data_IF_142928008786
#
_entry.id   IF_142928008786
#
_cell.length_a   1.000
_cell.length_b   1.000
_cell.length_c   1.000
_cell.angle_alpha   90.00
_cell.angle_beta   90.00
_cell.angle_gamma   90.00
#
_symmetry.space_group_name_H-M   'P 1'
#
loop_
_entity.id
_entity.type
_entity.pdbx_description
1 polymer ?
#
# COMPACT_ATOMS: atom_id res chain seq x y z
N UNK A 1 -14.65 21.10 -9.81
CA UNK A 1 -14.55 19.60 -9.60
C UNK A 1 -13.36 19.51 -8.97
N UNK A 2 -13.56 19.15 -7.42
CA UNK A 2 -12.40 18.93 -6.66
C UNK A 2 -11.73 17.61 -6.37
N UNK A 3 -10.70 17.56 -7.03
CA UNK A 3 -9.59 16.40 -7.18
C UNK A 3 -9.31 15.64 -5.65
N UNK A 4 -10.24 14.67 -5.45
CA UNK A 4 -9.92 13.94 -3.76
C UNK A 4 -8.95 12.86 -4.06
N UNK A 5 -7.71 14.03 -3.50
CA UNK A 5 -6.44 13.18 -3.47
C UNK A 5 -6.18 12.01 -2.54
N UNK A 6 -6.67 10.91 -2.97
CA UNK A 6 -6.65 9.82 -1.75
C UNK A 6 -5.33 10.27 -0.82
N UNK A 7 -5.14 10.12 0.41
CA UNK A 7 -3.81 10.33 1.28
C UNK A 7 -3.78 8.63 1.54
N UNK A 8 -2.09 8.33 0.95
CA UNK A 8 -1.13 7.56 1.19
C UNK A 8 -1.83 6.81 2.34
N UNK A 9 -2.33 5.52 2.70
CA UNK A 9 -2.41 4.78 3.80
C UNK A 9 -0.99 4.78 4.56
N UNK A 10 -1.22 4.97 5.91
CA UNK A 10 0.20 5.05 6.91
C UNK A 10 0.33 3.48 6.84
N UNK A 11 1.63 3.33 7.00
CA UNK A 11 1.91 1.74 7.20
C UNK A 11 1.24 0.88 8.31
N UNK A 12 1.06 2.31 9.43
CA UNK A 12 0.14 1.65 10.51
C UNK A 12 -1.06 1.27 10.72
N UNK A 13 -1.84 2.19 9.42
CA UNK A 13 -3.14 1.64 9.02
C UNK A 13 -2.52 -0.16 8.40
N UNK A 14 -2.21 -0.21 7.68
CA UNK A 14 -1.99 -1.21 7.11
C UNK A 14 -1.29 -2.55 7.77
N UNK A 15 -1.16 -2.97 8.79
CA UNK A 15 -0.77 -3.21 10.03
C UNK A 15 -2.37 -3.69 10.16
N UNK A 16 -3.27 -2.72 10.73
CA UNK A 16 -4.04 -2.94 11.34
C UNK A 16 -4.84 -3.80 10.66
N UNK A 17 -5.34 -3.16 9.08
CA UNK A 17 -6.03 -4.32 8.85
C UNK A 17 -5.60 -5.61 8.32
N UNK A 18 -4.09 -5.56 8.14
CA UNK A 18 -3.84 -7.52 8.65
C UNK A 18 -3.98 -7.74 9.75
N UNK A 19 -4.06 -7.12 10.59
CA UNK A 19 -4.66 -7.84 11.94
C UNK A 19 -5.81 -8.41 11.58
N UNK A 20 -6.91 -7.29 11.70
CA UNK A 20 -8.04 -7.54 11.73
C UNK A 20 -8.47 -8.64 10.14
N UNK A 21 -7.82 -8.85 9.24
CA UNK A 21 -7.84 -10.08 8.13
C UNK A 21 -7.42 -11.31 9.23
N UNK A 22 -6.14 -11.56 9.82
CA UNK A 22 -5.74 -12.44 10.55
C UNK A 22 -7.11 -12.95 11.21
N UNK A 23 -7.34 -12.54 12.17
CA UNK A 23 -8.44 -12.62 13.10
C UNK A 23 -9.44 -13.36 12.58
N UNK A 24 -10.02 -12.66 11.48
CA UNK A 24 -11.36 -13.04 10.40
C UNK A 24 -10.75 -14.13 10.06
N UNK A 25 -10.04 -14.44 9.35
CA UNK A 25 -9.38 -15.81 9.08
C UNK A 25 -9.36 -16.71 10.30
N UNK A 26 -8.80 -16.89 11.27
CA UNK A 26 -8.79 -17.37 12.26
C UNK A 26 -9.69 -18.17 12.92
N UNK A 27 -10.95 -16.80 12.84
CA UNK A 27 -12.25 -16.99 13.25
C UNK A 27 -12.93 -17.95 11.87
N UNK A 28 -12.54 -17.85 11.40
CA UNK A 28 -13.34 -18.68 9.75
C UNK A 28 -12.71 -20.25 9.79
N UNK A 29 -11.30 -20.40 10.62
CA UNK A 29 -10.80 -21.40 10.17
C UNK A 29 -11.52 -22.05 11.41
N UNK A 30 -11.95 -21.33 12.80
CA UNK A 30 -12.81 -21.92 14.18
C UNK A 30 -13.74 -22.47 13.22
N UNK A 31 -14.75 -21.75 12.87
CA UNK A 31 -16.05 -21.88 12.25
C UNK A 31 -15.90 -23.41 11.37
N UNK A 32 -15.37 -23.42 10.47
CA UNK A 32 -14.80 -24.42 9.50
C UNK A 32 -14.97 -25.57 9.98
N UNK A 33 -13.53 -25.52 10.83
CA UNK A 33 -13.41 -26.96 11.84
C UNK A 33 -14.58 -27.46 12.84
N UNK A 34 -15.51 -26.57 13.14
CA UNK A 34 -16.52 -27.07 14.45
C UNK A 34 -17.66 -27.37 13.30
N UNK A 35 -17.61 -26.88 11.86
CA UNK A 35 -18.23 -27.40 11.09
C UNK A 35 -18.11 -28.69 10.43
N UNK A 36 -16.82 -29.02 10.32
CA UNK A 36 -16.66 -30.47 9.79
C UNK A 36 -16.83 -31.34 11.04
N UNK A 37 -16.30 -31.29 12.19
CA UNK A 37 -17.08 -31.68 13.48
C UNK A 37 -18.19 -32.09 13.44
N UNK A 38 -19.09 -31.27 13.21
CA UNK A 38 -20.66 -31.86 13.58
C UNK A 38 -21.21 -32.26 12.22
N UNK A 39 -20.66 -32.10 11.02
CA UNK A 39 -21.13 -32.52 9.70
C UNK A 39 -20.45 -34.27 9.75
N UNK A 40 -19.26 -34.31 10.71
CA UNK A 40 -18.96 -35.83 11.26
C UNK A 40 -19.39 -36.38 11.97
N UNK A 41 -20.14 -35.80 13.21
CA UNK A 41 -21.30 -36.16 13.96
C UNK A 41 -22.87 -36.55 13.20
N UNK A 42 -22.94 -35.68 12.50
CA UNK A 42 -24.32 -36.21 11.88
C UNK A 42 -24.55 -37.28 10.79
N UNK A 43 -23.26 -36.93 10.24
CA UNK A 43 -23.03 -38.17 9.22
C UNK A 43 -23.29 -39.76 9.86
N UNK A 44 -22.72 -39.48 11.18
CA UNK A 44 -22.90 -40.81 12.06
C UNK A 44 -24.15 -40.94 12.27
N UNK A 45 -24.93 -40.17 13.05
CA UNK A 45 -26.56 -40.45 13.15
C UNK A 45 -27.41 -40.53 11.77
N UNK A 46 -26.89 -40.28 10.72
CA UNK A 46 -27.71 -40.72 9.46
C UNK A 46 -27.71 -42.43 9.04
N UNK A 47 -25.95 -42.70 8.67
CA UNK A 47 -25.64 -43.96 9.52
C UNK A 47 -26.47 -45.33 10.08
N UNK A 48 -26.75 -44.53 11.26
CA UNK A 48 -27.50 -45.92 12.32
C UNK A 48 -29.28 -45.80 12.14
N UNK A 49 -29.44 -44.52 11.28
CA UNK A 49 -30.81 -44.24 10.96
C UNK A 49 -30.75 -44.95 9.49
N UNK A 50 -30.06 -44.96 8.32
CA UNK A 50 -29.99 -45.91 7.12
C UNK A 50 -29.86 -47.68 7.18
N UNK A 51 -29.00 -47.47 8.40
CA UNK A 51 -28.73 -49.27 8.84
C UNK A 51 -30.48 -50.25 9.62
N UNK A 52 -30.88 -49.11 10.33
CA UNK A 52 -32.06 -49.53 11.39
C UNK A 52 -33.08 -49.92 10.28
N UNK A 53 -33.43 -48.69 9.39
CA UNK A 53 -34.47 -48.66 8.13
C UNK A 53 -33.89 -50.28 7.60
N UNK A 54 -33.03 -49.89 6.83
CA UNK A 54 -32.47 -51.33 6.42
C UNK A 54 -32.67 -52.86 6.96
N UNK A 55 -32.59 -53.07 7.98
CA UNK A 55 -32.40 -53.92 9.20
C UNK A 55 -34.03 -54.29 8.96
N UNK A 56 -34.98 -52.89 9.25
CA UNK A 56 -36.42 -53.48 9.10
C UNK A 56 -37.10 -53.88 8.06
N UNK A 57 -36.59 -53.68 6.74
CA UNK A 57 -36.92 -53.57 5.32
C UNK A 57 -36.67 -55.24 4.89
N UNK A 58 -35.33 -55.92 5.50
CA UNK A 58 -34.36 -57.01 5.41
C UNK A 58 -35.62 -58.15 6.03
N UNK A 59 -35.83 -57.72 7.46
CA UNK A 59 -36.50 -58.59 8.21
C UNK A 59 -38.16 -58.47 7.86
N UNK A 60 -38.69 -57.10 7.32
CA UNK A 60 -40.11 -57.79 6.71
C UNK A 60 -40.48 -58.61 5.47
N UNK A 61 -39.61 -58.44 3.94
CA UNK A 61 -39.30 -59.28 3.05
C UNK A 61 -38.24 -60.46 2.97
N UNK A 62 -37.96 -61.54 4.16
CA UNK A 62 -37.28 -62.32 4.09
C UNK A 62 -36.29 -62.51 3.34
N UNK A 63 -35.43 -60.95 2.93
CA UNK A 63 -34.35 -60.50 1.78
C UNK A 63 -32.82 -61.19 2.61
N UNK A 64 -32.02 -61.35 2.27
CA UNK A 64 -30.42 -61.34 2.16
C UNK A 64 -30.02 -60.10 3.25
N UNK A 65 -30.11 -60.02 4.71
CA UNK A 65 -30.00 -58.86 5.14
C UNK A 65 -28.59 -58.40 4.66
N UNK A 66 -27.43 -59.55 4.42
CA UNK A 66 -25.71 -58.73 3.89
C UNK A 66 -26.16 -58.15 2.61
N UNK A 67 -27.17 -57.88 1.62
CA UNK A 67 -27.10 -57.11 0.84
C UNK A 67 -27.39 -55.54 1.40
N UNK A 68 -28.77 -55.67 1.66
CA UNK A 68 -28.90 -54.49 2.17
C UNK A 68 -28.48 -53.34 3.27
N UNK A 69 -27.49 -54.47 3.79
CA UNK A 69 -26.23 -53.86 4.76
C UNK A 69 -25.58 -52.80 4.14
N UNK A 70 -24.95 -53.34 3.32
CA UNK A 70 -23.75 -53.01 2.61
C UNK A 70 -23.98 -51.54 1.70
N UNK A 71 -25.11 -51.40 1.07
CA UNK A 71 -25.68 -50.48 0.00
C UNK A 71 -25.33 -48.93 1.51
N UNK A 72 -25.87 -49.11 2.69
CA UNK A 72 -26.08 -47.88 3.55
C UNK A 72 -24.12 -47.41 4.24
N UNK A 73 -23.84 -48.71 4.24
CA UNK A 73 -22.09 -48.34 4.19
C UNK A 73 -21.29 -48.08 3.62
N UNK A 74 -21.37 -48.30 2.04
CA UNK A 74 -21.11 -47.58 1.02
C UNK A 74 -21.31 -46.03 1.01
N UNK A 75 -22.48 -45.92 0.90
CA UNK A 75 -23.23 -44.45 0.98
C UNK A 75 -22.71 -43.54 2.02
N UNK A 76 -22.37 -44.12 2.73
CA UNK A 76 -22.11 -43.33 4.10
C UNK A 76 -20.41 -43.22 4.07
N UNK A 77 -19.88 -44.24 3.55
CA UNK A 77 -18.26 -44.37 3.55
C UNK A 77 -17.45 -42.86 2.50
N UNK A 78 -18.72 -43.20 0.71
CA UNK A 78 -18.35 -42.23 0.34
C UNK A 78 -18.63 -40.71 0.49
N UNK A 79 -19.70 -40.94 1.07
CA UNK A 79 -19.92 -39.29 1.85
C UNK A 79 -18.82 -38.94 2.62
N UNK A 80 -18.58 -39.33 3.79
CA UNK A 80 -17.84 -39.43 4.49
C UNK A 80 -15.89 -38.70 3.60
N UNK A 81 -16.06 -39.45 2.54
CA UNK A 81 -14.67 -39.29 2.00
C UNK A 81 -14.59 -38.10 1.26
N UNK A 82 -15.79 -37.71 0.84
CA UNK A 82 -16.11 -36.25 -0.04
C UNK A 82 -15.75 -35.15 1.14
N UNK A 83 -16.60 -35.41 2.47
CA UNK A 83 -16.94 -34.19 3.36
C UNK A 83 -15.22 -34.32 3.42
N UNK A 84 -14.63 -35.36 4.00
CA UNK A 84 -13.53 -35.06 4.30
C UNK A 84 -12.02 -34.30 3.20
N UNK A 85 -12.55 -34.62 2.51
CA UNK A 85 -11.44 -34.34 1.23
C UNK A 85 -11.86 -32.79 0.78
N UNK A 86 -13.16 -32.30 0.82
CA UNK A 86 -13.40 -30.85 0.41
C UNK A 86 -13.60 -29.90 1.95
N UNK A 87 -13.54 -29.99 2.97
CA UNK A 87 -13.00 -29.99 4.14
C UNK A 87 -11.68 -29.67 4.73
N UNK A 88 -10.89 -30.35 4.21
CA UNK A 88 -9.30 -30.71 4.35
C UNK A 88 -8.38 -29.61 3.19
N UNK A 89 -9.31 -29.72 2.17
CA UNK A 89 -8.93 -28.75 0.54
C UNK A 89 -9.05 -27.27 1.31
N UNK A 90 -10.53 -27.02 1.76
CA UNK A 90 -10.59 -25.89 2.54
C UNK A 90 -9.94 -25.38 3.72
N UNK A 91 -9.48 -25.85 4.79
CA UNK A 91 -9.08 -26.02 5.88
C UNK A 91 -7.51 -25.75 4.94
N UNK A 92 -6.58 -26.31 4.12
CA UNK A 92 -5.27 -25.95 3.27
C UNK A 92 -4.73 -24.88 2.81
N UNK A 93 -6.53 -24.61 2.42
CA UNK A 93 -6.14 -22.93 1.42
C UNK A 93 -6.74 -21.90 2.07
N UNK A 94 -7.34 -22.33 3.72
CA UNK A 94 -7.54 -20.92 4.36
C UNK A 94 -6.23 -20.71 5.88
N UNK A 95 -5.66 -22.01 5.80
CA UNK A 95 -4.00 -22.01 6.28
C UNK A 95 -2.66 -21.14 5.58
N UNK A 96 -2.90 -21.50 4.42
CA UNK A 96 -2.01 -20.81 3.33
C UNK A 96 -2.17 -19.17 3.68
N UNK A 97 -3.16 -19.08 3.09
CA UNK A 97 -3.91 -17.35 3.04
C UNK A 97 -3.26 -16.87 4.65
N UNK A 98 -3.38 -17.49 5.27
CA UNK A 98 -3.05 -17.28 6.85
C UNK A 98 -1.86 -16.91 7.32
N UNK A 99 -1.36 -17.74 6.93
CA UNK A 99 0.76 -17.73 6.75
C UNK A 99 0.88 -16.55 5.84
N UNK A 100 0.74 -15.99 4.69
CA UNK A 100 0.86 -15.12 3.49
C UNK A 100 0.40 -13.86 4.43
N UNK A 101 -0.88 -13.92 5.03
CA UNK A 101 -0.74 -12.48 5.49
C UNK A 101 0.06 -12.61 7.07
N UNK A 102 0.65 -13.45 8.15
CA UNK A 102 1.57 -12.96 8.76
C UNK A 102 2.82 -12.88 8.73
N UNK A 103 3.03 -13.50 7.17
CA UNK A 103 4.49 -13.07 6.27
C UNK A 103 4.28 -11.40 6.20
N UNK A 104 3.22 -10.94 5.84
CA UNK A 104 3.52 -9.40 5.41
C UNK A 104 3.38 -8.77 6.19
N UNK A 105 2.49 -9.29 7.70
CA UNK A 105 2.76 -9.04 8.67
C UNK A 105 4.30 -8.53 9.54
N UNK A 106 5.01 -9.54 9.15
CA UNK A 106 6.35 -8.98 9.49
C UNK A 106 6.88 -8.64 8.68
N UNK A 107 6.95 -8.77 7.51
CA UNK A 107 7.43 -8.00 6.50
C UNK A 107 7.46 -6.21 7.26
N UNK A 108 6.23 -5.79 7.00
CA UNK A 108 6.00 -4.51 7.78
C UNK A 108 6.51 -4.17 8.81
N UNK A 109 6.53 -5.19 9.79
CA UNK A 109 7.51 -4.79 11.16
C UNK A 109 8.59 -4.76 10.74
N UNK A 110 8.99 -5.56 10.17
CA UNK A 110 10.55 -5.53 9.48
C UNK A 110 10.98 -3.73 9.01
N UNK A 111 10.14 -3.12 7.87
CA UNK A 111 10.31 -2.11 7.12
C UNK A 111 10.58 -1.00 8.58
N UNK A 112 9.24 -0.98 9.33
CA UNK A 112 9.25 0.02 10.64
C UNK A 112 10.14 0.28 11.26
N UNK A 113 11.04 -1.14 11.66
CA UNK A 113 12.06 -0.88 12.71
C UNK A 113 13.30 -0.38 12.29
N UNK A 114 13.32 -0.76 10.80
CA UNK A 114 14.32 0.05 9.68
C UNK A 114 14.18 1.36 9.69
N UNK A 115 12.68 1.96 9.47
CA UNK A 115 12.44 3.07 9.50
C UNK A 115 13.13 3.83 10.93
N UNK A 116 12.92 3.33 12.06
CA UNK A 116 12.73 3.70 13.41
C UNK A 116 14.21 3.81 13.85
N UNK A 117 14.71 2.79 13.15
CA UNK A 117 16.64 2.77 13.92
C UNK A 117 17.19 3.81 12.92
N UNK A 118 17.10 3.98 11.48
CA UNK A 118 17.29 4.83 10.41
C UNK A 118 17.21 6.21 11.44
N UNK A 119 15.99 6.91 11.94
CA UNK A 119 15.82 7.60 12.03
C UNK A 119 16.44 7.91 13.35
N UNK A 120 16.48 6.61 14.17
CA UNK A 120 17.55 7.42 15.76
C UNK A 120 18.76 7.49 15.47
N UNK A 121 19.56 6.83 14.67
CA UNK A 121 20.92 6.93 13.98
C UNK A 121 20.71 8.67 13.35
N UNK A 122 19.73 9.02 12.56
CA UNK A 122 19.69 10.51 12.27
C UNK A 122 19.81 11.41 13.44
N UNK A 123 19.22 11.04 14.35
CA UNK A 123 18.66 12.46 15.81
C UNK A 123 20.32 12.25 15.96
N UNK A 124 20.90 10.86 16.72
CA UNK A 124 22.28 10.85 17.03
C UNK A 124 22.97 11.70 16.23
N UNK A 125 23.21 11.39 14.64
CA UNK A 125 24.23 12.24 14.00
C UNK A 125 23.48 14.08 14.55
N UNK A 126 22.46 14.09 14.12
CA UNK A 126 22.07 15.40 14.11
C UNK A 126 22.63 16.38 15.23
N UNK A 127 22.74 15.64 16.40
CA UNK A 127 23.06 15.69 18.02
C UNK A 127 24.50 16.38 17.59
N UNK A 128 25.40 15.75 17.48
CA UNK A 128 26.87 15.47 17.28
C UNK A 128 27.33 16.76 15.94
N UNK A 129 26.70 16.74 15.36
CA UNK A 129 27.19 16.84 13.85
C UNK A 129 26.56 18.52 13.47
N UNK A 130 25.24 18.58 14.25
CA UNK A 130 24.60 19.84 14.12
C UNK A 130 25.56 21.26 14.65
N UNK A 131 26.46 20.85 15.49
CA UNK A 131 27.34 22.06 15.95
C UNK A 131 27.98 22.22 14.83
N UNK A 132 28.56 21.66 14.37
CA UNK A 132 29.75 21.47 13.17
C UNK A 132 29.38 21.68 11.89
N UNK A 133 28.50 21.78 11.36
CA UNK A 133 27.29 21.70 9.94
C UNK A 133 27.43 22.97 10.15
N UNK A 134 26.03 23.75 10.92
CA UNK A 134 25.79 25.18 11.12
C UNK A 134 27.31 26.21 10.57
N UNK A 135 28.01 25.62 10.82
CA UNK A 135 29.34 26.78 10.49
C UNK A 135 29.89 26.43 9.01
N UNK A 136 29.51 25.18 8.42
CA UNK A 136 29.92 25.07 7.01
C UNK A 136 28.81 25.26 5.99
N UNK A 137 27.41 25.20 6.44
CA UNK A 137 26.29 25.19 6.01
C UNK A 137 25.96 26.42 4.98
N UNK A 138 26.37 27.72 5.39
CA UNK A 138 26.15 29.07 4.96
C UNK A 138 27.61 29.34 3.92
N UNK A 139 28.45 28.63 3.32
CA UNK A 139 29.14 28.49 2.51
C UNK A 139 28.59 27.69 1.35
N UNK A 140 27.56 26.55 1.34
CA UNK A 140 27.38 26.21 0.24
C UNK A 140 25.76 26.26 -0.38
N UNK A 141 25.13 27.12 -0.11
CA UNK A 141 23.83 27.55 -0.44
C UNK A 141 23.37 28.17 -1.91
N UNK A 142 24.77 28.15 -2.47
CA UNK A 142 24.92 28.60 -4.27
C UNK A 142 24.93 27.32 -5.06
N UNK A 143 24.10 26.23 -4.28
CA UNK A 143 24.13 25.04 -5.54
C UNK A 143 23.03 23.89 -5.09
N UNK A 144 21.96 24.22 -4.42
CA UNK A 144 21.29 23.49 -3.88
C UNK A 144 19.79 23.62 -4.80
N UNK A 145 18.94 22.44 -5.40
CA UNK A 145 17.49 22.76 -5.64
C UNK A 145 16.56 22.94 -4.63
N UNK A 146 15.40 23.63 -5.28
CA UNK A 146 15.05 23.92 -4.30
C UNK A 146 13.65 22.94 -3.97
N UNK A 147 13.29 23.53 -2.32
CA UNK A 147 12.74 22.64 -1.54
C UNK A 147 11.17 23.85 -1.40
N UNK A 148 9.88 22.46 -1.10
CA UNK A 148 8.46 23.00 -1.31
C UNK A 148 8.63 24.52 -0.31
N UNK A 149 8.93 24.73 0.17
CA UNK A 149 8.91 25.59 1.62
C UNK A 149 9.54 26.78 0.54
N UNK A 150 10.98 26.64 0.07
CA UNK A 150 11.24 27.51 -0.91
C UNK A 150 9.90 27.89 -2.04
N UNK A 151 9.19 27.36 -2.92
CA UNK A 151 7.95 27.42 -3.61
C UNK A 151 6.98 28.29 -2.69
N UNK A 152 6.66 28.15 -1.54
CA UNK A 152 5.88 28.66 -0.99
C UNK A 152 6.31 29.82 -0.67
N UNK A 153 7.70 30.08 -0.13
CA UNK A 153 8.22 31.73 -0.07
C UNK A 153 7.80 32.33 -1.09
N UNK A 154 8.92 31.59 -2.74
CA UNK A 154 8.09 32.52 -3.98
C UNK A 154 6.40 32.56 -4.13
N UNK A 155 5.78 31.89 -3.50
CA UNK A 155 4.07 32.28 -3.91
C UNK A 155 3.92 33.35 -2.77
N UNK A 156 4.70 33.90 -1.49
CA UNK A 156 4.26 34.71 -0.33
C UNK A 156 4.68 35.93 -0.71
N UNK A 157 5.81 35.88 -1.41
CA UNK A 157 7.17 37.44 -1.46
C UNK A 157 7.26 36.90 -2.69
N UNK A 158 6.83 36.25 -3.51
CA UNK A 158 6.82 36.81 -5.11
C UNK A 158 5.90 37.55 -6.22
N UNK A 159 6.10 38.79 -6.39
CA UNK A 159 5.76 39.59 -7.53
C UNK A 159 5.06 38.78 -8.17
N UNK A 160 3.79 38.81 -9.62
CA UNK A 160 3.37 38.24 -10.09
C UNK A 160 4.59 37.87 -11.31
N UNK A 161 4.57 37.05 -11.64
CA UNK A 161 5.47 35.79 -13.16
C UNK A 161 4.77 36.54 -14.09
N UNK A 162 3.70 36.95 -14.70
CA UNK A 162 3.19 37.28 -15.27
C UNK A 162 3.29 38.97 -16.12
N UNK A 163 3.95 39.35 -14.91
CA UNK A 163 3.97 41.28 -15.31
C UNK A 163 5.32 41.30 -15.53
N UNK A 164 6.49 39.89 -15.26
CA UNK A 164 7.79 39.96 -15.62
C UNK A 164 8.36 40.00 -17.32
N UNK A 165 9.35 40.67 -17.40
CA UNK A 165 9.70 40.46 -18.56
C UNK A 165 11.24 39.08 -18.80
N UNK A 166 11.55 38.94 -19.35
CA UNK A 166 12.51 37.83 -19.53
C UNK A 166 13.63 38.26 -20.67
N UNK A 167 15.08 38.36 -19.64
CA UNK A 167 15.83 38.57 -20.13
C UNK A 167 16.98 37.46 -21.14
N UNK A 168 16.54 37.31 -22.14
CA UNK A 168 17.38 36.74 -23.03
C UNK A 168 18.19 37.41 -24.25
N UNK A 169 19.14 37.14 -24.35
CA UNK A 169 20.22 37.26 -25.22
C UNK A 169 20.38 37.19 -26.49
N UNK A 170 20.56 38.38 -27.03
CA UNK A 170 20.54 38.53 -28.66
C UNK A 170 21.43 38.00 -29.17
N UNK A 171 22.77 37.39 -28.86
CA UNK A 171 23.78 36.78 -29.05
C UNK A 171 23.69 34.87 -29.16
N UNK A 172 23.45 35.05 -28.01
CA UNK A 172 23.31 33.11 -27.73
C UNK A 172 21.45 32.59 -26.93
N UNK A 173 20.91 33.84 -27.43
CA UNK A 173 19.47 33.09 -26.60
C UNK A 173 19.50 32.41 -25.33
N UNK A 174 20.01 32.50 -24.78
CA UNK A 174 20.20 32.01 -23.26
C UNK A 174 19.43 32.56 -22.33
N UNK A 175 18.34 32.52 -21.58
CA UNK A 175 17.43 33.01 -20.75
C UNK A 175 18.17 33.51 -19.62
N UNK A 176 18.40 34.35 -18.71
CA UNK A 176 18.97 35.09 -17.95
C UNK A 176 18.55 35.34 -16.54
N UNK A 177 16.90 35.06 -16.84
CA UNK A 177 16.31 35.16 -15.72
C UNK A 177 14.93 36.72 -15.98
N UNK A 178 14.62 37.04 -15.37
CA UNK A 178 13.29 37.74 -15.49
C UNK A 178 13.52 39.03 -14.61
N UNK A 179 12.57 40.25 -14.97
CA UNK A 179 12.78 41.19 -14.27
C UNK A 179 11.53 42.45 -14.26
N UNK A 180 11.33 42.67 -13.33
CA UNK A 180 10.31 43.59 -13.29
C UNK A 180 10.18 45.24 -14.47
N UNK A 181 8.70 45.30 -14.98
CA UNK A 181 8.96 46.49 -15.72
C UNK A 181 9.51 47.83 -15.01
N UNK A 182 9.28 47.50 -14.02
CA UNK A 182 9.39 48.87 -12.81
C UNK A 182 10.99 49.11 -12.54
N UNK A 183 11.60 48.27 -12.90
CA UNK A 183 13.46 47.89 -12.69
C UNK A 183 13.57 48.37 -13.86
N UNK A 184 14.02 49.68 -13.65
CA UNK A 184 14.92 50.37 -14.50
C UNK A 184 16.27 49.55 -15.08
N UNK A 185 16.25 48.67 -15.28
CA UNK A 185 17.36 48.04 -15.79
C UNK A 185 17.92 48.02 -17.17
N UNK A 186 18.78 48.61 -17.76
CA UNK A 186 19.08 49.41 -19.63
C UNK A 186 19.80 48.29 -19.88
N UNK A 187 20.63 47.48 -18.69
CA UNK A 187 21.81 46.40 -19.92
C UNK A 187 21.99 45.37 -19.03
N UNK A 188 22.44 43.89 -19.25
CA UNK A 188 23.18 43.24 -18.57
C UNK A 188 23.84 42.60 -19.07
N UNK A 189 24.33 41.30 -18.70
CA UNK A 189 25.66 40.77 -19.07
C UNK A 189 25.15 38.99 -19.53
N UNK A 190 25.55 38.56 -20.12
CA UNK A 190 24.88 37.06 -20.24
C UNK A 190 26.07 36.14 -19.58
N UNK A 191 24.96 35.32 -18.37
CA UNK A 191 25.72 34.62 -17.86
C UNK A 191 26.79 33.64 -19.06
N UNK A 192 25.99 32.99 -19.59
CA UNK A 192 26.10 31.53 -20.23
C UNK A 192 27.75 32.27 -21.50
N UNK A 193 27.29 33.26 -22.22
CA UNK A 193 28.41 34.02 -23.23
C UNK A 193 29.34 35.26 -23.06
N UNK A 194 28.88 36.09 -21.78
CA UNK A 194 29.31 37.24 -21.70
C UNK A 194 28.85 38.23 -22.50
N UNK A 195 27.90 38.15 -23.39
CA UNK A 195 27.65 39.41 -24.39
C UNK A 195 26.90 40.23 -23.48
N UNK A 196 27.45 41.46 -23.64
CA UNK A 196 26.20 42.99 -22.95
C UNK A 196 25.18 43.04 -23.85
N UNK A 197 24.05 43.13 -23.26
CA UNK A 197 22.70 42.85 -23.80
C UNK A 197 22.41 44.79 -23.67
N UNK A 198 21.60 45.38 -24.13
CA UNK A 198 20.74 46.46 -23.94
C UNK A 198 19.59 45.64 -24.13
N UNK A 199 18.77 46.86 -23.03
CA UNK A 199 17.07 46.44 -23.42
C UNK A 199 16.62 47.91 -23.85
N UNK A 200 15.97 47.48 -24.87
CA UNK A 200 15.22 48.54 -25.78
C UNK A 200 13.68 48.41 -25.24
N UNK A 201 13.47 49.82 -24.40
CA UNK A 201 11.82 49.60 -24.03
C UNK A 201 11.13 49.63 -25.24
N UNK A 202 10.36 48.45 -25.59
CA UNK A 202 8.96 48.53 -26.44
C UNK A 202 7.91 49.46 -25.86
N UNK A 203 7.78 50.61 -26.16
CA UNK A 203 6.01 51.58 -25.76
C UNK A 203 5.11 51.11 -26.99
N UNK A 204 4.76 49.47 -26.87
CA UNK A 204 3.58 49.29 -27.57
C UNK A 204 2.35 49.40 -26.79
N UNK A 205 1.27 49.81 -25.72
CA UNK A 205 0.14 50.49 -27.04
C UNK A 205 -0.81 49.50 -27.23
N UNK A 206 -2.36 49.82 -26.59
CA UNK A 206 -3.12 49.15 -26.51
C UNK A 206 -3.37 48.32 -27.86
N UNK A 207 -3.69 47.28 -27.37
CA UNK A 207 -5.35 46.38 -27.91
C UNK A 207 -6.30 45.52 -26.92
#
# INVERSE_FOLDING_TARGET
>A
MGNVVSKKKSTRDVLKNLDKMIIKFENNKKSIVKSQSTANCLTFYVFFILLTLSLIYAFCDEQSLVLFAIFPIISVCLLKFALSVFYNWRLENILLKLEDLREQQKEYIKILKEEDDYKATMELLEKYEGSTLRNTSFSRLSQKKPNVIEKVADIVLGDDPTKMYALICAHCHYHNGMVHPEDRMTEYICYNCGTKNKRTFSSNKEL
#
